data_IF_433074321960
#
_entry.id   IF_433074321960
#
_cell.length_a   1.000
_cell.length_b   1.000
_cell.length_c   1.000
_cell.angle_alpha   90.00
_cell.angle_beta   90.00
_cell.angle_gamma   90.00
#
_symmetry.space_group_name_H-M   'P 1'
#
loop_
_entity.id
_entity.type
_entity.pdbx_description
1 polymer ?
#
# COMPACT_ATOMS: atom_id res chain seq x y z
N UNK A 1 -17.05 6.85 56.29
CA UNK A 1 -16.92 7.36 54.92
C UNK A 1 -15.57 7.37 54.04
N UNK A 2 -14.88 6.21 53.68
CA UNK A 2 -13.49 6.13 53.19
C UNK A 2 -13.83 6.08 51.51
N UNK A 3 -13.37 7.01 50.93
CA UNK A 3 -13.05 7.13 48.97
C UNK A 3 -12.60 6.27 48.33
N UNK A 4 -12.83 5.83 47.14
CA UNK A 4 -12.47 5.20 46.58
C UNK A 4 -11.33 5.90 45.97
N UNK A 5 -9.82 5.53 45.48
CA UNK A 5 -8.97 6.45 44.53
C UNK A 5 -9.12 5.31 43.53
N UNK A 6 -9.65 5.66 42.49
CA UNK A 6 -9.60 4.99 41.17
C UNK A 6 -7.73 5.08 40.54
N UNK A 7 -7.46 3.83 40.69
CA UNK A 7 -5.81 3.89 39.78
C UNK A 7 -5.95 3.91 38.24
N UNK A 8 -5.26 5.24 37.68
CA UNK A 8 -5.04 4.97 36.54
C UNK A 8 -4.19 4.12 35.78
N UNK A 9 -4.37 3.07 35.35
CA UNK A 9 -2.92 2.38 34.53
C UNK A 9 -2.45 3.52 33.48
N UNK A 10 -1.11 3.58 34.18
CA UNK A 10 -0.15 4.30 32.80
C UNK A 10 0.36 2.92 31.90
N UNK A 11 -0.20 3.37 30.37
CA UNK A 11 0.47 2.68 29.61
C UNK A 11 1.85 2.71 29.14
N UNK A 12 2.91 2.53 29.33
CA UNK A 12 4.10 2.39 28.99
C UNK A 12 4.28 3.16 27.23
N UNK A 13 4.69 4.50 27.70
CA UNK A 13 5.26 5.15 26.40
C UNK A 13 6.56 4.57 26.24
N UNK A 14 6.50 3.56 25.34
CA UNK A 14 8.42 3.47 24.85
C UNK A 14 8.37 4.77 23.56
N UNK A 15 8.79 5.72 24.06
CA UNK A 15 9.71 6.50 23.00
C UNK A 15 11.12 6.50 22.55
N UNK A 16 10.84 5.87 21.08
CA UNK A 16 12.29 5.57 20.26
C UNK A 16 12.49 7.28 19.55
N UNK A 17 13.28 7.59 19.51
CA UNK A 17 13.58 9.14 18.66
C UNK A 17 14.68 8.59 18.11
N UNK A 18 14.98 9.37 17.15
CA UNK A 18 16.38 9.23 15.67
C UNK A 18 16.46 7.73 14.92
N UNK A 19 16.19 8.50 13.41
CA UNK A 19 17.43 9.04 12.71
C UNK A 19 16.61 9.80 11.64
N UNK A 20 17.03 11.10 11.82
CA UNK A 20 17.25 12.25 10.56
C UNK A 20 17.84 11.89 9.37
N UNK A 21 17.04 11.63 8.47
CA UNK A 21 17.11 12.10 6.60
C UNK A 21 15.82 12.77 6.25
N UNK A 22 16.23 14.19 6.11
CA UNK A 22 14.81 15.31 5.32
C UNK A 22 13.70 15.65 5.98
N UNK A 23 13.18 16.41 6.58
CA UNK A 23 12.19 17.22 6.99
C UNK A 23 11.07 16.79 6.47
N UNK A 24 10.37 16.09 6.97
CA UNK A 24 8.53 15.97 6.66
C UNK A 24 8.21 15.30 7.69
N UNK A 25 7.66 15.07 8.53
CA UNK A 25 6.97 14.40 9.90
C UNK A 25 5.38 14.55 9.29
N UNK A 26 5.44 14.00 8.45
CA UNK A 26 3.94 13.44 8.19
C UNK A 26 3.05 13.09 9.47
N UNK A 27 1.92 13.66 9.58
CA UNK A 27 1.37 13.59 10.98
C UNK A 27 0.90 12.14 10.62
N UNK A 28 1.09 11.84 11.93
CA UNK A 28 0.58 10.08 12.24
C UNK A 28 -0.14 9.86 12.47
N UNK A 29 -0.69 8.92 11.52
CA UNK A 29 -2.22 8.47 11.00
C UNK A 29 -3.15 8.53 12.15
N UNK A 30 -3.93 8.66 12.55
CA UNK A 30 -5.37 8.20 13.39
C UNK A 30 -5.44 6.60 13.07
N UNK A 31 -4.64 5.98 14.04
CA UNK A 31 -4.75 4.42 13.70
C UNK A 31 -5.93 3.63 14.34
N UNK A 32 -6.60 3.28 13.51
CA UNK A 32 -7.83 2.13 13.86
C UNK A 32 -7.10 0.55 13.68
N UNK A 33 -6.72 0.39 14.71
CA UNK A 33 -6.15 -1.24 14.76
C UNK A 33 -7.42 -1.78 15.23
N UNK A 34 -7.68 -2.47 14.22
CA UNK A 34 -8.91 -4.21 14.82
C UNK A 34 -7.47 -4.92 14.98
N UNK A 35 -7.41 -5.15 16.17
CA UNK A 35 -6.80 -6.53 16.26
C UNK A 35 -7.43 -7.77 16.34
N UNK A 36 -6.92 -8.66 15.36
CA UNK A 36 -7.71 -10.13 15.26
C UNK A 36 -6.89 -10.61 15.98
N UNK A 37 -7.29 -11.37 17.36
CA UNK A 37 -6.58 -11.95 18.25
C UNK A 37 -6.02 -12.96 18.14
N UNK A 38 -6.24 -13.80 16.79
CA UNK A 38 -5.98 -15.35 16.35
C UNK A 38 -4.99 -15.08 15.25
N UNK A 39 -4.51 -13.85 14.62
CA UNK A 39 -3.47 -13.97 13.37
C UNK A 39 -2.29 -13.76 13.88
N UNK A 40 -1.34 -14.39 13.45
CA UNK A 40 -0.04 -14.30 13.62
C UNK A 40 0.47 -13.07 12.20
N UNK A 41 0.41 -11.98 12.13
CA UNK A 41 1.02 -11.11 11.24
C UNK A 41 0.25 -10.18 10.35
N UNK A 42 -0.81 -10.26 10.55
CA UNK A 42 -1.47 -9.41 9.19
C UNK A 42 -2.24 -7.92 9.79
N UNK A 43 -2.13 -6.68 10.11
CA UNK A 43 -3.10 -5.86 10.62
C UNK A 43 -3.47 -5.01 9.12
N UNK A 44 -5.05 -4.65 9.18
CA UNK A 44 -5.05 -3.91 8.16
C UNK A 44 -5.24 -2.40 8.60
N UNK A 45 -4.77 -1.48 8.10
CA UNK A 45 -4.19 -0.26 8.50
C UNK A 45 -5.48 0.98 7.44
N UNK A 46 -5.67 1.21 8.08
CA UNK A 46 -6.52 2.73 7.05
C UNK A 46 -5.38 3.65 6.24
N UNK A 47 -6.00 4.26 5.36
CA UNK A 47 -4.36 5.17 4.94
C UNK A 47 -4.86 6.73 5.46
N UNK A 48 -4.47 7.18 6.48
CA UNK A 48 -4.67 8.11 7.31
C UNK A 48 -5.28 9.07 7.05
N UNK A 49 -5.46 10.77 7.42
CA UNK A 49 -6.35 12.02 7.28
C UNK A 49 -6.24 12.31 5.83
N UNK A 50 -4.86 12.37 5.60
CA UNK A 50 -4.83 13.17 4.00
C UNK A 50 -5.52 12.01 2.76
N UNK A 51 -5.67 10.82 3.41
CA UNK A 51 -6.41 9.61 2.27
C UNK A 51 -7.94 10.46 1.99
N UNK A 52 -8.23 10.53 3.42
CA UNK A 52 -9.97 11.24 3.53
C UNK A 52 -9.86 12.45 2.36
N UNK A 53 -8.98 13.22 2.80
CA UNK A 53 -9.27 14.85 1.39
C UNK A 53 -9.08 14.12 0.16
N UNK A 54 -8.03 13.24 0.07
CA UNK A 54 -7.85 12.56 -1.50
C UNK A 54 -9.60 11.65 -1.77
N UNK A 55 -10.27 11.24 -0.50
CA UNK A 55 -11.56 10.50 -0.78
C UNK A 55 -12.63 11.18 -1.65
N UNK A 56 -12.55 12.64 -1.38
CA UNK A 56 -13.65 13.60 -1.34
C UNK A 56 -14.35 14.14 -3.15
N UNK A 57 -13.54 13.60 -3.97
CA UNK A 57 -14.10 14.02 -5.24
C UNK A 57 -13.51 12.99 -6.37
N UNK A 58 -14.26 12.24 -7.04
CA UNK A 58 -14.18 11.58 -7.84
C UNK A 58 -13.10 11.68 -8.95
N UNK A 59 -12.03 11.51 -9.68
CA UNK A 59 -11.65 11.88 -11.04
C UNK A 59 -12.59 11.99 -12.35
N UNK A 60 -13.09 12.84 -12.62
CA UNK A 60 -14.61 12.61 -13.68
C UNK A 60 -13.60 13.14 -14.87
N UNK A 61 -12.87 13.08 -15.44
CA UNK A 61 -12.29 13.18 -16.58
C UNK A 61 -11.80 12.05 -17.08
N UNK A 62 -12.54 11.43 -18.15
CA UNK A 62 -12.13 10.42 -18.84
C UNK A 62 -10.74 10.04 -19.60
N UNK A 63 -10.33 11.27 -19.86
CA UNK A 63 -8.95 11.37 -19.66
C UNK A 63 -7.98 10.60 -18.83
N UNK A 64 -7.55 10.78 -17.68
CA UNK A 64 -7.57 10.59 -16.32
C UNK A 64 -8.21 8.74 -15.90
N UNK A 65 -9.10 8.41 -16.79
CA UNK A 65 -8.98 6.50 -16.25
C UNK A 65 -8.47 5.97 -17.78
N UNK A 66 -8.84 6.56 -18.80
CA UNK A 66 -7.32 6.19 -19.67
C UNK A 66 -6.22 5.84 -19.51
N UNK A 67 -5.59 7.06 -19.17
CA UNK A 67 -4.27 7.00 -18.44
C UNK A 67 -3.78 5.99 -17.34
N UNK A 68 -5.56 5.89 -16.69
CA UNK A 68 -5.47 4.62 -15.11
C UNK A 68 -5.46 3.89 -15.69
N UNK A 69 -6.18 3.33 -16.46
CA UNK A 69 -6.17 1.87 -17.53
C UNK A 69 -5.34 1.45 -18.10
N UNK A 70 -4.05 2.35 -18.99
CA UNK A 70 -3.14 1.76 -20.12
C UNK A 70 -2.17 2.48 -19.53
N UNK A 71 -1.51 3.29 -18.78
CA UNK A 71 -0.10 3.72 -18.60
C UNK A 71 0.05 3.05 -16.86
N UNK A 72 1.67 2.74 -16.98
CA UNK A 72 2.44 1.87 -15.76
C UNK A 72 3.01 3.42 -15.55
N UNK A 73 3.00 4.44 -14.99
CA UNK A 73 3.45 5.50 -14.61
C UNK A 73 3.55 5.84 -13.12
N UNK A 74 4.72 6.09 -12.29
CA UNK A 74 4.71 6.71 -10.76
C UNK A 74 4.04 8.22 -10.74
N UNK A 75 3.56 8.93 -12.03
CA UNK A 75 2.46 9.87 -12.10
C UNK A 75 1.33 9.26 -12.14
N UNK A 76 0.74 8.53 -12.23
CA UNK A 76 -0.52 7.76 -11.52
C UNK A 76 -0.62 7.29 -9.85
N UNK A 77 0.36 7.31 -9.09
CA UNK A 77 0.30 7.98 -7.65
C UNK A 77 -0.80 9.06 -7.83
N UNK A 78 -1.55 8.52 -6.14
CA UNK A 78 -2.59 9.64 -6.09
C UNK A 78 -3.11 9.87 -7.52
N UNK A 79 -3.71 9.21 -8.33
CA UNK A 79 -4.59 9.27 -9.41
C UNK A 79 -5.09 7.82 -9.67
N UNK A 80 -4.45 7.32 -10.05
CA UNK A 80 -5.06 5.87 -10.17
C UNK A 80 -4.88 4.52 -8.95
N UNK A 81 -3.29 5.05 -8.61
CA UNK A 81 -3.33 3.98 -7.01
C UNK A 81 -2.97 5.22 -5.48
N UNK A 82 -2.58 4.32 -4.22
CA UNK A 82 -2.05 4.89 -3.63
C UNK A 82 -1.04 3.58 -3.12
N UNK A 83 0.49 4.46 -3.41
CA UNK A 83 1.80 3.31 -2.42
C UNK A 83 1.04 2.84 -1.08
N UNK A 84 1.55 2.17 -1.32
CA UNK A 84 1.24 1.39 0.86
C UNK A 84 2.37 2.61 1.26
N UNK A 85 2.58 2.25 2.86
CA UNK A 85 3.47 3.06 3.41
C UNK A 85 4.80 2.09 3.85
N UNK A 86 5.63 2.62 3.61
CA UNK A 86 7.26 1.57 3.80
C UNK A 86 7.32 2.15 5.13
N UNK A 87 7.67 0.90 5.34
CA UNK A 87 8.41 0.74 6.82
C UNK A 87 9.51 -0.12 7.06
N UNK A 88 10.12 -0.09 7.93
CA UNK A 88 11.34 -1.30 8.31
C UNK A 88 10.62 -2.17 9.22
N UNK A 89 10.34 -3.39 8.61
CA UNK A 89 9.90 -4.62 9.47
C UNK A 89 8.88 -4.81 9.18
N UNK A 90 8.04 -4.23 8.06
CA UNK A 90 6.74 -4.21 7.12
C UNK A 90 6.46 -4.58 5.77
N UNK A 91 5.82 -5.36 5.32
CA UNK A 91 5.65 -5.48 3.74
C UNK A 91 4.15 -5.16 4.14
N UNK A 92 3.77 -3.96 2.64
CA UNK A 92 2.56 -3.86 2.84
C UNK A 92 1.69 -3.56 1.30
N UNK A 93 0.48 -4.36 1.30
CA UNK A 93 -0.21 -4.71 0.39
C UNK A 93 -1.61 -3.18 0.19
N UNK A 94 -1.44 -1.86 -0.46
CA UNK A 94 -2.51 -1.05 -0.51
C UNK A 94 -3.67 -1.55 -1.56
N UNK A 95 -5.29 -0.84 -1.62
CA UNK A 95 -6.06 -1.16 -2.39
C UNK A 95 -6.51 0.43 -2.12
N UNK A 96 -6.85 0.76 -3.66
CA UNK A 96 -7.22 2.19 -3.99
C UNK A 96 -7.79 1.93 -5.46
N UNK A 97 -9.57 2.02 -5.38
CA UNK A 97 -10.62 1.72 -6.54
C UNK A 97 -10.20 3.37 -6.79
N UNK A 98 -10.30 3.61 -8.26
CA UNK A 98 -10.26 4.98 -9.45
C UNK A 98 -11.49 5.46 -8.74
N UNK A 99 -12.23 4.84 -8.80
CA UNK A 99 -13.80 5.77 -8.69
C UNK A 99 -13.96 6.07 -7.35
N UNK A 100 -13.57 5.80 -6.47
CA UNK A 100 -13.48 5.91 -4.87
C UNK A 100 -14.70 5.31 -4.70
N UNK A 101 -15.43 3.67 -5.33
CA UNK A 101 -16.27 3.48 -4.68
C UNK A 101 -16.58 2.61 -3.08
N UNK A 102 -16.57 3.08 -2.01
CA UNK A 102 -16.54 2.84 -0.89
C UNK A 102 -16.73 1.39 -0.33
N UNK A 103 -17.78 0.55 -1.28
CA UNK A 103 -18.27 -0.63 -1.09
C UNK A 103 -17.38 -1.83 -2.02
N UNK A 104 -16.44 -0.80 -2.89
CA UNK A 104 -15.21 -1.54 -4.16
C UNK A 104 -14.49 -2.65 -2.74
N UNK A 105 -14.30 -3.75 -2.97
CA UNK A 105 -13.51 -4.52 -2.51
C UNK A 105 -12.15 -5.09 -3.15
N UNK A 106 -10.84 -5.48 -2.48
CA UNK A 106 -10.11 -5.93 -2.84
C UNK A 106 -9.58 -7.16 -2.06
N UNK A 107 -9.94 -8.84 -2.27
CA UNK A 107 -9.57 -10.20 -1.91
C UNK A 107 -8.27 -10.48 -2.16
N UNK A 108 -7.32 -10.69 -0.74
CA UNK A 108 -6.23 -11.37 -0.86
C UNK A 108 -5.79 -12.66 0.63
N UNK A 109 -4.98 -13.57 0.07
CA UNK A 109 -4.91 -14.30 0.93
C UNK A 109 -3.56 -14.52 1.55
N UNK A 110 -3.53 -14.97 2.86
CA UNK A 110 -2.00 -14.86 2.85
C UNK A 110 -1.77 -16.10 3.35
N UNK A 111 -0.77 -16.74 3.27
CA UNK A 111 0.05 -18.31 3.68
C UNK A 111 0.87 -17.90 4.51
N UNK A 112 1.08 -18.40 5.85
CA UNK A 112 1.79 -18.43 6.95
C UNK A 112 2.57 -19.51 7.00
N UNK A 113 3.76 -19.44 7.82
CA UNK A 113 5.42 -20.33 7.28
C UNK A 113 4.52 -22.12 7.84
N UNK A 114 4.11 -21.79 8.90
CA UNK A 114 2.83 -23.27 9.01
C UNK A 114 2.36 -23.34 8.18
N UNK A 115 1.74 -23.06 7.21
CA UNK A 115 0.70 -23.59 5.93
C UNK A 115 -0.93 -22.79 6.60
N UNK A 116 -0.84 -22.15 7.45
CA UNK A 116 -1.86 -21.69 8.00
C UNK A 116 -2.75 -20.37 6.92
N UNK A 117 -3.68 -20.39 6.45
CA UNK A 117 -4.47 -19.53 5.40
C UNK A 117 -5.71 -18.25 5.78
N UNK A 118 -5.17 -17.32 5.31
CA UNK A 118 -5.84 -16.17 6.12
C UNK A 118 -6.46 -15.21 5.03
N UNK A 119 -7.45 -15.43 4.81
CA UNK A 119 -8.50 -14.13 3.94
C UNK A 119 -8.50 -12.78 4.38
N UNK A 120 -8.60 -11.91 3.92
CA UNK A 120 -8.18 -10.49 3.64
C UNK A 120 -9.21 -9.99 3.01
N UNK A 121 -10.02 -8.81 3.31
CA UNK A 121 -10.74 -7.93 2.48
C UNK A 121 -10.47 -6.61 2.78
N UNK A 122 -9.98 -5.81 1.70
CA UNK A 122 -9.37 -5.16 1.81
C UNK A 122 -10.46 -3.50 1.45
N UNK A 123 -10.85 -2.44 1.96
CA UNK A 123 -11.78 -1.60 1.22
C UNK A 123 -10.91 -0.65 0.53
N UNK A 124 -11.41 0.35 -0.29
CA UNK A 124 -10.95 1.65 -0.58
C UNK A 124 -10.64 2.24 0.80
N UNK A 125 -9.12 2.78 0.64
CA UNK A 125 -8.88 2.98 1.93
C UNK A 125 -7.53 2.50 2.44
N UNK A 126 -7.52 1.15 2.51
CA UNK A 126 -7.06 -0.01 3.01
C UNK A 126 -5.68 -0.53 2.86
N UNK A 127 -4.79 -0.72 3.42
CA UNK A 127 -3.73 -1.40 3.30
C UNK A 127 -3.18 -2.64 4.14
N UNK A 128 -3.14 -4.26 3.74
CA UNK A 128 -2.49 -4.78 4.78
C UNK A 128 -1.43 -5.09 4.60
N UNK A 129 -0.79 -4.91 6.05
CA UNK A 129 0.59 -4.53 6.84
C UNK A 129 0.59 -6.04 7.04
N UNK A 130 2.06 -6.47 6.68
CA UNK A 130 2.25 -7.90 7.24
C UNK A 130 3.59 -7.61 7.70
N UNK A 131 4.01 -8.53 8.74
CA UNK A 131 4.97 -8.13 9.63
C UNK A 131 5.86 -9.49 10.02
N UNK A 132 5.22 -10.63 9.76
CA UNK A 132 5.78 -12.12 9.58
C UNK A 132 6.54 -12.63 8.36
N UNK A 133 7.84 -12.59 8.62
CA UNK A 133 8.06 -13.27 7.80
C UNK A 133 8.30 -14.71 6.68
N UNK A 134 8.93 -15.45 5.87
CA UNK A 134 8.07 -16.29 5.18
C UNK A 134 6.48 -16.23 4.68
N UNK A 135 6.30 -15.20 4.59
CA UNK A 135 4.55 -15.14 4.57
C UNK A 135 4.47 -15.13 2.73
N UNK A 136 3.37 -16.14 2.17
CA UNK A 136 3.32 -16.11 0.89
C UNK A 136 1.78 -15.45 0.87
N UNK A 137 1.80 -14.25 -0.06
CA UNK A 137 0.37 -13.60 -0.51
C UNK A 137 0.53 -13.79 -2.00
N UNK A 138 -0.90 -14.66 -1.45
CA UNK A 138 -2.21 -14.67 -3.23
C UNK A 138 -3.17 -13.74 -3.41
N UNK A 139 -3.03 -12.96 -4.83
CA UNK A 139 -3.97 -11.96 -5.11
C UNK A 139 -4.26 -12.29 -6.85
N UNK A 140 -5.31 -11.82 -7.55
CA UNK A 140 -5.36 -11.75 -8.68
C UNK A 140 -4.45 -10.24 -9.18
N UNK A 141 -3.73 -10.19 -9.90
CA UNK A 141 -2.51 -9.69 -10.27
C UNK A 141 -3.45 -9.19 -12.43
N UNK A 142 -3.61 -7.64 -12.42
CA UNK A 142 -4.38 -7.37 -12.78
C UNK A 142 -3.45 -6.92 -14.05
N UNK A 143 -1.82 -7.09 -13.90
CA UNK A 143 -1.02 -6.41 -14.75
C UNK A 143 -0.14 -7.32 -15.38
N UNK A 144 -0.23 -8.70 -15.17
CA UNK A 144 0.01 -9.74 -15.13
C UNK A 144 -0.66 -10.98 -15.63
N UNK A 145 -1.99 -11.19 -16.40
CA UNK A 145 -2.90 -11.83 -15.57
C UNK A 145 -2.97 -13.19 -16.81
N UNK A 146 -1.67 -13.58 -16.89
CA UNK A 146 -1.01 -14.35 -17.49
C UNK A 146 -0.60 -15.64 -16.44
N UNK A 147 -0.01 -14.96 -15.26
CA UNK A 147 0.18 -16.14 -14.44
C UNK A 147 -1.27 -17.44 -13.98
N UNK A 148 -0.82 -18.07 -13.36
CA UNK A 148 -1.13 -19.34 -12.89
C UNK A 148 -2.79 -19.19 -12.65
N UNK A 149 -4.20 -19.04 -13.61
CA UNK A 149 -5.35 -19.09 -12.97
C UNK A 149 -5.73 -17.64 -13.13
N UNK A 150 -4.37 -16.47 -13.20
CA UNK A 150 -4.74 -15.17 -12.99
C UNK A 150 -4.35 -14.73 -11.30
N UNK A 151 -3.91 -16.17 -10.63
CA UNK A 151 -2.90 -15.83 -9.66
C UNK A 151 -1.70 -15.52 -9.58
N UNK A 152 -1.60 -14.43 -9.06
CA UNK A 152 -0.07 -14.02 -8.64
C UNK A 152 -0.02 -14.42 -7.29
N UNK A 153 1.54 -14.89 -7.01
CA UNK A 153 1.73 -14.90 -5.08
C UNK A 153 3.25 -14.52 -5.10
N UNK A 154 3.10 -13.32 -4.02
CA UNK A 154 4.54 -12.38 -3.52
C UNK A 154 5.32 -13.35 -2.22
N UNK A 155 6.40 -13.74 -1.94
CA UNK A 155 6.56 -14.47 -0.94
C UNK A 155 7.51 -13.11 0.00
N UNK A 156 7.29 -12.89 0.95
CA UNK A 156 7.74 -11.90 1.82
C UNK A 156 8.44 -12.68 3.00
N UNK A 157 9.95 -12.80 1.91
CA UNK A 157 11.06 -13.12 2.91
C UNK A 157 11.34 -11.93 4.16
N UNK A 158 12.73 -12.05 5.14
CA UNK A 158 12.95 -11.76 6.04
C UNK A 158 14.09 -10.38 5.79
N UNK A 159 14.28 -10.25 4.27
CA UNK A 159 14.81 -9.04 3.48
C UNK A 159 14.40 -8.14 3.26
N UNK A 160 13.27 -8.78 3.01
CA UNK A 160 11.82 -7.79 2.32
C UNK A 160 10.81 -7.13 3.53
N UNK A 161 11.06 -8.07 4.43
CA UNK A 161 11.02 -7.01 5.80
C UNK A 161 11.62 -6.02 6.69
N UNK A 162 13.14 -6.91 6.43
CA UNK A 162 14.35 -5.92 7.15
C UNK A 162 14.24 -4.80 6.46
N UNK A 163 14.57 -4.74 4.86
CA UNK A 163 14.42 -3.21 4.26
C UNK A 163 12.86 -2.74 4.25
N UNK A 164 12.02 -3.15 3.92
CA UNK A 164 10.92 -2.45 4.40
C UNK A 164 10.30 -1.42 3.50
N UNK A 165 11.37 -1.44 2.25
CA UNK A 165 11.17 -0.28 1.16
C UNK A 165 10.57 -1.06 0.24
N UNK A 166 10.21 -2.21 -0.12
CA UNK A 166 8.68 -2.67 -1.37
C UNK A 166 7.86 -2.54 -0.80
N UNK A 167 6.62 -2.90 -1.84
CA UNK A 167 5.47 -2.81 -1.34
C UNK A 167 4.57 -3.19 -2.76
N UNK A 168 3.20 -3.24 -2.41
CA UNK A 168 2.00 -3.57 -3.66
C UNK A 168 1.07 -2.65 -3.50
N UNK A 169 0.78 -1.81 -4.82
CA UNK A 169 -0.54 -0.83 -4.53
C UNK A 169 -1.58 -1.64 -5.74
N UNK A 170 -3.05 -2.17 -5.33
CA UNK A 170 -3.73 -2.40 -6.10
C UNK A 170 -4.52 -1.52 -6.81
N UNK A 171 -5.32 -1.52 -7.97
CA UNK A 171 -6.63 -0.24 -8.00
C UNK A 171 -7.86 -1.08 -9.23
N UNK A 172 -8.88 -1.08 -9.26
CA UNK A 172 -9.26 -1.35 -10.23
C UNK A 172 -8.96 -1.88 -11.71
N UNK A 173 -8.06 -1.73 -12.23
CA UNK A 173 -7.17 -1.48 -13.41
C UNK A 173 -5.89 -1.98 -13.32
N UNK A 174 -5.09 -2.11 -12.75
CA UNK A 174 -3.69 -2.34 -12.16
C UNK A 174 -3.48 -2.83 -11.45
N UNK A 175 -2.38 -3.94 -11.44
CA UNK A 175 -1.45 -4.09 -9.97
C UNK A 175 0.05 -3.28 -10.23
N UNK A 176 0.67 -2.63 -9.12
CA UNK A 176 1.83 -1.51 -9.57
C UNK A 176 2.86 -2.30 -8.52
N UNK A 177 3.93 -2.75 -8.71
CA UNK A 177 4.89 -3.07 -7.78
C UNK A 177 6.00 -1.56 -7.61
N UNK A 178 6.21 -1.84 -6.10
CA UNK A 178 6.53 -0.08 -5.41
C UNK A 178 7.99 -0.61 -4.70
N UNK A 179 9.18 0.26 -4.58
CA UNK A 179 9.97 0.69 -4.37
C UNK A 179 10.23 1.75 -3.32
N UNK A 180 10.47 1.89 -2.38
CA UNK A 180 10.24 3.33 -1.87
C UNK A 180 11.00 4.52 -2.48
N UNK A 181 11.13 5.51 -2.91
CA UNK A 181 11.81 6.33 -3.97
C UNK A 181 12.30 7.23 -2.53
N UNK A 182 14.07 7.46 -3.19
CA UNK A 182 15.00 7.90 -2.19
C UNK A 182 15.22 9.41 -2.72
N UNK A 183 14.06 9.83 -3.36
CA UNK A 183 14.42 11.54 -4.15
C UNK A 183 12.90 11.92 -3.97
N UNK A 184 13.37 13.37 -4.25
CA UNK A 184 11.74 14.29 -3.91
C UNK A 184 11.34 13.73 -5.53
N UNK A 185 10.06 13.23 -5.31
CA UNK A 185 9.18 13.47 -6.93
C UNK A 185 7.80 13.95 -6.81
N UNK A 186 7.74 14.78 -7.70
CA UNK A 186 6.74 15.30 -7.80
C UNK A 186 5.66 15.23 -9.12
N UNK A 187 4.34 14.96 -8.30
CA UNK A 187 3.39 14.66 -9.81
C UNK A 187 3.03 15.53 -10.58
N UNK A 188 3.65 16.12 -11.51
CA UNK A 188 3.53 17.52 -12.18
C UNK A 188 2.31 17.31 -12.62
N UNK A 189 1.45 15.86 -12.59
CA UNK A 189 -0.19 15.69 -13.77
C UNK A 189 -1.34 16.53 -12.46
N UNK A 190 -1.04 16.12 -11.16
CA UNK A 190 -1.89 16.45 -9.90
C UNK A 190 -1.48 17.75 -9.88
N UNK A 191 -0.33 18.20 -9.62
CA UNK A 191 -0.02 19.62 -9.72
C UNK A 191 -1.01 20.70 -10.93
N UNK A 192 -0.38 20.47 -11.69
CA UNK A 192 -1.13 20.94 -13.26
C UNK A 192 -2.34 21.16 -13.76
N UNK A 193 -3.29 19.76 -12.93
CA UNK A 193 -4.98 19.65 -12.67
C UNK A 193 -5.48 20.62 -11.57
N UNK A 194 -5.11 20.05 -10.71
CA UNK A 194 -5.42 20.15 -9.22
C UNK A 194 -5.23 22.13 -8.71
N UNK A 195 -4.25 22.08 -9.16
CA UNK A 195 -3.28 23.52 -8.71
C UNK A 195 -2.71 24.26 -9.94
N UNK A 196 -3.90 24.77 -10.56
CA UNK A 196 -3.26 25.61 -12.03
C UNK A 196 -3.37 26.55 -11.69
N UNK A 197 -2.94 27.41 -10.45
CA UNK A 197 -2.82 28.24 -10.03
C UNK A 197 -0.88 28.44 -9.55
N UNK A 198 -0.57 27.58 -9.22
CA UNK A 198 1.04 27.07 -9.11
C UNK A 198 1.39 26.75 -10.37
N UNK A 199 1.83 27.56 -10.90
CA UNK A 199 2.95 27.44 -12.30
C UNK A 199 3.79 26.51 -12.11
N UNK A 200 3.88 25.22 -12.34
CA UNK A 200 4.42 24.29 -12.29
C UNK A 200 6.08 23.85 -13.14
N UNK A 201 6.42 25.64 -14.18
CA UNK A 201 7.05 25.90 -14.73
C UNK A 201 8.42 26.10 -13.84
N UNK A 202 8.20 26.72 -13.05
CA UNK A 202 8.82 26.82 -11.41
C UNK A 202 9.77 25.47 -10.93
N UNK A 203 9.51 24.39 -11.48
CA UNK A 203 10.07 22.95 -11.08
C UNK A 203 11.13 22.88 -11.85
N UNK A 204 11.69 23.60 -12.93
CA UNK A 204 12.67 23.18 -13.78
C UNK A 204 14.25 23.99 -13.55
N UNK A 205 14.09 24.70 -12.19
CA UNK A 205 15.44 25.02 -11.48
C UNK A 205 15.37 24.81 -10.18
N UNK A 206 14.62 24.50 -9.30
CA UNK A 206 14.71 23.89 -7.97
C UNK A 206 13.08 22.95 -7.40
N UNK A 207 13.31 21.58 -7.60
CA UNK A 207 11.95 20.94 -7.36
C UNK A 207 11.48 20.93 -5.61
N UNK A 208 13.15 21.35 -4.85
CA UNK A 208 12.57 21.12 -3.45
C UNK A 208 12.14 22.62 -2.99
N UNK A 209 12.96 23.69 -3.27
CA UNK A 209 12.15 25.10 -2.98
C UNK A 209 10.93 25.38 -3.90
N UNK A 210 10.73 24.70 -4.92
CA UNK A 210 9.53 24.37 -5.51
C UNK A 210 8.23 23.95 -4.26
N UNK A 211 8.50 22.89 -4.02
CA UNK A 211 7.45 21.82 -3.32
C UNK A 211 7.54 22.52 -2.04
N UNK A 212 8.67 22.83 -1.28
CA UNK A 212 8.09 23.78 0.06
C UNK A 212 7.52 24.69 0.41
N UNK A 213 7.38 25.80 -0.82
CA UNK A 213 6.10 26.70 -1.00
C UNK A 213 4.80 26.13 -1.19
N UNK A 214 4.42 24.73 -1.36
CA UNK A 214 3.14 24.47 -1.60
C UNK A 214 2.62 24.10 -0.50
N UNK A 215 1.14 24.30 -0.11
CA UNK A 215 0.65 23.97 1.10
C UNK A 215 1.01 22.84 1.71
N UNK A 216 0.25 22.19 3.03
CA UNK A 216 0.56 20.60 3.38
C UNK A 216 -0.33 19.53 2.62
N UNK A 217 -1.11 20.19 2.33
CA UNK A 217 -2.38 19.47 1.28
C UNK A 217 -2.14 18.80 -0.10
N UNK A 218 -1.14 20.18 -0.25
CA UNK A 218 -0.65 20.11 -1.76
C UNK A 218 0.58 19.18 -2.07
N UNK A 219 1.60 19.11 -0.93
CA UNK A 219 2.37 18.45 -0.50
C UNK A 219 2.36 17.32 -0.59
N UNK A 220 1.35 16.60 0.33
CA UNK A 220 0.97 15.61 -0.16
C UNK A 220 0.08 14.61 -0.68
N UNK A 221 -0.54 15.74 -1.98
CA UNK A 221 -1.36 14.86 -2.87
C UNK A 221 -0.21 15.10 -4.42
N UNK A 222 0.74 15.65 -4.27
CA UNK A 222 1.66 15.65 -4.90
C UNK A 222 2.59 14.93 -5.05
N UNK A 223 3.13 14.59 -3.87
CA UNK A 223 4.63 13.81 -3.72
C UNK A 223 4.27 12.37 -4.53
N UNK A 224 5.07 11.54 -4.87
CA UNK A 224 5.20 10.31 -5.52
C UNK A 224 6.29 9.78 -4.20
N UNK A 225 5.55 8.98 -3.66
CA UNK A 225 6.40 7.75 -2.57
C UNK A 225 7.14 6.52 -3.40
N UNK A 226 6.61 6.12 -4.08
CA UNK A 226 7.33 4.64 -4.57
C UNK A 226 7.70 4.63 -6.45
N UNK A 227 8.88 4.66 -6.29
CA UNK A 227 9.10 4.14 -8.08
C UNK A 227 8.57 2.69 -8.24
N UNK A 228 8.04 2.93 -9.31
CA UNK A 228 7.35 1.37 -9.75
C UNK A 228 9.00 0.62 -10.26
N UNK A 229 8.56 -0.28 -10.22
CA UNK A 229 9.57 -1.69 -10.79
C UNK A 229 8.73 -2.49 -11.03
N UNK A 230 9.28 -3.56 -12.09
CA UNK A 230 9.03 -4.25 -12.27
C UNK A 230 8.66 -5.99 -11.69
N UNK A 231 7.85 -6.51 -11.65
CA UNK A 231 7.69 -8.21 -10.99
C UNK A 231 9.40 -8.98 -10.64
N UNK A 232 9.89 -8.87 -11.72
CA UNK A 232 11.36 -9.74 -11.35
C UNK A 232 12.38 -9.38 -10.62
N UNK A 233 12.00 -7.66 -10.43
CA UNK A 233 12.67 -7.03 -9.36
C UNK A 233 12.14 -7.32 -7.80
N UNK A 234 11.09 -7.14 -7.83
CA UNK A 234 9.92 -7.40 -6.54
C UNK A 234 10.13 -8.20 -6.03
N UNK A 235 10.05 -9.67 -6.53
CA UNK A 235 10.49 -11.58 -6.25
C UNK A 235 11.94 -11.35 -6.09
N UNK A 236 12.67 -10.74 -6.54
CA UNK A 236 14.13 -11.25 -6.13
C UNK A 236 14.30 -12.29 -6.88
N UNK A 237 15.88 -13.10 -6.79
CA UNK A 237 16.18 -14.38 -7.30
C UNK A 237 16.19 -15.86 -6.63
N UNK A 238 15.52 -15.68 -5.19
CA UNK A 238 15.35 -16.78 -4.82
C UNK A 238 13.70 -16.53 -3.99
N UNK A 239 13.14 -17.71 -4.57
CA UNK A 239 11.70 -18.38 -3.59
C UNK A 239 12.05 -18.95 -3.06
N UNK A 240 12.30 -18.79 -1.14
CA UNK A 240 12.35 -20.24 -0.18
C UNK A 240 11.12 -20.75 0.24
N UNK A 241 10.78 -21.16 -0.42
CA UNK A 241 9.03 -21.67 0.15
C UNK A 241 9.58 -22.87 1.01
N UNK A 242 8.89 -23.19 2.27
CA UNK A 242 8.73 -24.52 2.87
C UNK A 242 7.86 -25.48 2.01
N UNK A 243 8.21 -26.34 1.89
CA UNK A 243 7.04 -27.82 1.44
C UNK A 243 6.28 -27.61 1.88
N UNK A 244 5.25 -27.30 3.21
CA UNK A 244 3.81 -27.40 3.71
C UNK A 244 3.47 -25.97 2.49
N UNK A 245 4.22 -24.86 2.59
CA UNK A 245 3.62 -23.93 1.78
C UNK A 245 3.40 -23.92 -0.10
N UNK A 246 4.19 -24.45 -0.61
CA UNK A 246 4.18 -25.19 -1.76
C UNK A 246 2.89 -26.32 -2.14
N UNK A 247 2.90 -26.89 -1.04
CA UNK A 247 1.60 -27.63 -1.21
C UNK A 247 0.10 -26.92 -1.03
N UNK A 248 0.47 -26.25 0.00
CA UNK A 248 -0.83 -25.25 0.50
C UNK A 248 -1.09 -24.12 -0.67
N UNK A 249 -0.39 -23.71 -1.38
CA UNK A 249 -0.04 -22.65 -2.56
C UNK A 249 -0.53 -23.12 -3.88
N UNK A 250 -0.46 -24.86 -3.87
CA UNK A 250 -0.69 -25.11 -5.16
C UNK A 250 -2.09 -25.59 -5.13
N UNK A 251 -2.22 -26.46 -3.60
CA UNK A 251 -4.24 -26.82 -3.69
C UNK A 251 -4.71 -25.29 -3.85
N UNK A 252 -4.45 -24.38 -3.53
CA UNK A 252 -5.05 -22.82 -3.40
C UNK A 252 -4.83 -22.53 -5.12
N UNK A 253 -3.98 -22.46 -5.43
CA UNK A 253 -4.32 -22.07 -6.89
C UNK A 253 -5.02 -22.90 -8.04
N UNK A 254 -5.32 -24.19 -7.46
CA UNK A 254 -5.83 -25.28 -8.35
C UNK A 254 -7.57 -25.19 -7.55
N UNK A 255 -7.93 -24.62 -6.93
CA UNK A 255 -8.80 -24.60 -6.10
C UNK A 255 -9.56 -24.02 -6.79
N UNK A 256 -11.19 -23.92 -7.48
CA UNK A 256 -12.27 -23.01 -7.60
C UNK A 256 -12.52 -22.03 -7.19
N UNK A 257 -12.44 -21.96 -6.01
CA UNK A 257 -13.34 -21.55 -4.52
C UNK A 257 -12.12 -20.16 -4.36
N UNK A 258 -10.89 -20.85 -4.74
CA UNK A 258 -10.03 -19.77 -4.27
C UNK A 258 -9.82 -18.33 -5.16
N UNK A 259 -10.40 -18.82 -6.58
CA UNK A 259 -10.45 -18.21 -7.28
C UNK A 259 -11.53 -16.94 -7.49
N UNK A 260 -12.54 -18.07 -7.09
CA UNK A 260 -13.98 -17.27 -6.88
C UNK A 260 -13.35 -15.95 -5.53
N UNK A 261 -13.08 -16.59 -4.51
CA UNK A 261 -12.71 -15.23 -3.58
C UNK A 261 -12.33 -14.53 -3.84
N UNK A 262 -11.11 -14.49 -5.05
CA UNK A 262 -10.29 -13.54 -5.32
C UNK A 262 -10.41 -12.43 -6.57
N UNK A 263 -11.69 -13.17 -7.29
CA UNK A 263 -12.14 -12.23 -7.75
C UNK A 263 -13.91 -11.69 -7.60
N UNK A 264 -13.90 -12.04 -6.86
CA UNK A 264 -15.15 -11.15 -5.86
C UNK A 264 -14.84 -9.57 -5.54
N UNK A 265 -15.39 -8.89 -6.26
CA UNK A 265 -15.67 -7.50 -6.12
C UNK A 265 -16.38 -6.87 -4.97
#
# INVERSE_FOLDING_TARGET
MKKHLKTKKILSTGLALGILTGGATFIAPTQQTFADASTTGSVIKSAGDIYNAFLRTPFDNWLSEIDARNTYSSENENLAYRAPTFKQGEFSVSYYDFYKNPNSVKKIITVSPNGSVNYHTLKHGEQLTITQADTAILYIDRRYPEFTNGIAFFYVDADVLRNGNLGIAASNFQTYYLKQTNRLQINFTILSRYYPSVNPLHLANNDEAYFNRLSLEQQSRAKITGDLIDWNELIGSTLSLTESQLVRIRDLQENPATKTFLENK
#
